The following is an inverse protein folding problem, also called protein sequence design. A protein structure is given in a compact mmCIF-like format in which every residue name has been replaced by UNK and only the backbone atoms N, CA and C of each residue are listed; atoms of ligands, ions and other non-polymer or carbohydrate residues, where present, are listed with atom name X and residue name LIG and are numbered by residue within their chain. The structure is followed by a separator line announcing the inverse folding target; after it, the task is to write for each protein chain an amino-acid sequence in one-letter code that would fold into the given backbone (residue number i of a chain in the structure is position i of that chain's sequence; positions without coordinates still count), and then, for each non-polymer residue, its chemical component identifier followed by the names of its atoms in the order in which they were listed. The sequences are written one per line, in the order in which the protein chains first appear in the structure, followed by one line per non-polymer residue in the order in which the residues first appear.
data_IF_222668889327
#
_entry.id   IF_222668889327
#
_cell.length_a   1.000
_cell.length_b   1.000
_cell.length_c   1.000
_cell.angle_alpha   90.00
_cell.angle_beta   90.00
_cell.angle_gamma   90.00
#
_symmetry.space_group_name_H-M   'P 1'
#
loop_
_entity.id
_entity.type
_entity.pdbx_description
1 polymer ?
#
# COMPACT_ATOMS: atom_id res chain seq x y z
N UNK A 1 -10.62 -8.52 -38.94
CA UNK A 1 -10.33 -8.93 -37.89
C UNK A 1 -10.60 -8.19 -36.68
N UNK A 2 -11.63 -8.58 -35.90
CA UNK A 2 -11.63 -8.25 -34.55
C UNK A 2 -10.33 -8.76 -33.72
N UNK A 3 -9.74 -8.96 -33.09
CA UNK A 3 -8.91 -9.57 -32.10
C UNK A 3 -10.50 -9.53 -30.83
N UNK A 4 -10.67 -10.75 -30.30
CA UNK A 4 -11.12 -10.55 -28.97
C UNK A 4 -10.00 -10.28 -27.92
N UNK A 5 -11.03 -8.98 -26.96
CA UNK A 5 -10.17 -8.51 -25.98
C UNK A 5 -10.31 -9.85 -24.93
N UNK A 6 -9.84 -10.08 -24.55
CA UNK A 6 -9.50 -10.90 -23.86
C UNK A 6 -9.93 -10.42 -22.61
N UNK A 7 -10.88 -10.66 -21.82
CA UNK A 7 -10.65 -10.57 -20.39
C UNK A 7 -10.07 -10.30 -19.50
N UNK A 8 -8.76 -9.29 -19.29
CA UNK A 8 -8.06 -9.51 -18.54
C UNK A 8 -8.84 -9.48 -16.99
N UNK A 9 -7.88 -10.75 -16.57
CA UNK A 9 -8.21 -11.14 -15.23
C UNK A 9 -8.60 -9.66 -14.44
N UNK A 10 -9.85 -9.76 -13.92
CA UNK A 10 -10.22 -8.85 -12.72
C UNK A 10 -9.12 -9.13 -11.64
N UNK A 11 -8.50 -7.98 -10.96
CA UNK A 11 -7.66 -8.29 -9.75
C UNK A 11 -8.68 -8.55 -8.92
N UNK A 12 -8.02 -10.19 -8.04
CA UNK A 12 -8.67 -10.43 -7.32
C UNK A 12 -8.18 -9.94 -5.69
N UNK A 13 -8.49 -8.82 -5.09
CA UNK A 13 -8.57 -8.78 -3.90
C UNK A 13 -9.24 -9.05 -3.14
N UNK A 14 -8.39 -9.65 -1.42
CA UNK A 14 -8.93 -9.81 -0.20
C UNK A 14 -9.09 -8.38 0.96
N UNK A 15 -9.54 -7.64 1.62
CA UNK A 15 -9.43 -6.32 2.30
C UNK A 15 -9.36 -7.01 3.86
N UNK A 16 -8.72 -6.44 4.51
CA UNK A 16 -9.22 -6.58 6.12
C UNK A 16 -8.79 -5.18 6.81
N UNK A 17 -9.48 -4.59 7.41
CA UNK A 17 -9.15 -3.47 7.97
C UNK A 17 -10.32 -3.61 9.34
N UNK A 18 -9.69 -3.08 10.42
CA UNK A 18 -10.38 -3.29 11.50
C UNK A 18 -11.43 -1.37 11.55
N UNK A 19 -12.73 -2.19 12.45
CA UNK A 19 -13.43 -1.26 12.11
C UNK A 19 -14.53 -1.27 11.51
N UNK A 20 -14.30 -1.72 9.85
CA UNK A 20 -15.45 -1.87 9.25
C UNK A 20 -15.98 -3.14 8.70
N UNK A 21 -17.45 -2.99 8.40
CA UNK A 21 -17.98 -4.52 8.15
C UNK A 21 -17.79 -4.90 6.82
N UNK A 22 -17.55 -4.11 5.65
CA UNK A 22 -17.75 -4.23 4.42
C UNK A 22 -16.78 -3.21 3.71
N UNK A 23 -16.06 -4.00 2.51
CA UNK A 23 -15.56 -2.69 1.46
C UNK A 23 -16.42 -2.86 0.35
N UNK A 24 -16.36 -1.37 0.06
CA UNK A 24 -16.38 -1.09 -1.41
C UNK A 24 -16.05 -1.87 -2.73
N UNK A 25 -14.96 -2.49 -3.06
CA UNK A 25 -13.79 -3.07 -3.89
C UNK A 25 -13.54 -3.73 -3.42
N UNK A 26 -12.98 -5.24 -3.86
CA UNK A 26 -12.52 -6.03 -3.33
C UNK A 26 -13.85 -7.15 -2.70
N UNK A 27 -12.75 -8.45 -2.25
CA UNK A 27 -13.60 -9.21 -0.78
C UNK A 27 -13.28 -8.63 0.35
N UNK A 28 -14.56 -8.11 1.28
CA UNK A 28 -13.93 -7.94 2.93
C UNK A 28 -13.79 -9.23 3.24
N UNK A 29 -13.09 -9.55 3.76
CA UNK A 29 -12.61 -10.56 5.15
C UNK A 29 -12.25 -10.08 6.65
N UNK A 30 -13.02 -9.95 7.88
CA UNK A 30 -12.89 -9.85 9.09
C UNK A 30 -11.58 -10.10 9.56
N UNK A 31 -11.07 -9.80 10.41
CA UNK A 31 -9.61 -10.24 10.23
C UNK A 31 -9.87 -11.21 11.75
N UNK A 32 -10.79 -11.81 12.24
CA UNK A 32 -10.73 -12.83 13.59
C UNK A 32 -11.41 -13.88 12.59
N UNK A 33 -11.32 -14.09 10.91
CA UNK A 33 -11.41 -15.15 10.32
C UNK A 33 -10.26 -15.11 9.16
N UNK A 34 -9.44 -14.49 9.56
CA UNK A 34 -8.24 -15.13 8.04
C UNK A 34 -7.67 -16.05 8.36
N UNK A 35 -7.45 -16.56 9.68
CA UNK A 35 -6.79 -17.79 9.95
C UNK A 35 -7.38 -18.86 9.54
N UNK A 36 -8.83 -19.25 9.93
CA UNK A 36 -9.50 -20.44 9.74
C UNK A 36 -10.09 -20.76 8.62
N UNK A 37 -10.53 -20.01 7.99
CA UNK A 37 -11.72 -20.32 6.39
C UNK A 37 -11.75 -19.62 5.54
N UNK A 38 -10.90 -18.31 5.46
CA UNK A 38 -11.40 -17.24 4.22
C UNK A 38 -10.23 -17.34 3.48
N UNK A 39 -9.03 -17.77 3.60
CA UNK A 39 -8.25 -17.97 2.76
C UNK A 39 -8.19 -18.95 1.90
N UNK A 40 -8.81 -20.42 2.35
CA UNK A 40 -8.91 -21.88 2.11
C UNK A 40 -9.52 -21.92 0.47
N UNK A 41 -10.49 -21.58 -0.19
CA UNK A 41 -11.30 -21.89 -0.66
C UNK A 41 -11.36 -20.83 -1.98
N UNK A 42 -10.97 -19.48 -1.68
CA UNK A 42 -10.42 -18.17 -2.70
C UNK A 42 -9.23 -18.18 -3.04
N UNK A 43 -8.79 -17.74 -4.56
CA UNK A 43 -8.10 -17.31 -5.54
C UNK A 43 -7.79 -15.96 -5.45
N UNK A 44 -6.75 -15.22 -4.49
CA UNK A 44 -6.58 -13.63 -4.41
C UNK A 44 -5.50 -13.38 -4.58
N UNK A 45 -5.09 -12.45 -5.42
CA UNK A 45 -3.96 -11.82 -6.15
C UNK A 45 -3.15 -11.10 -4.99
N UNK A 46 -3.71 -10.61 -4.11
CA UNK A 46 -3.01 -10.26 -2.55
C UNK A 46 -4.37 -9.96 -1.40
N UNK A 47 -3.45 -9.40 -0.18
CA UNK A 47 -4.46 -9.18 0.54
C UNK A 47 -4.15 -8.04 1.38
N UNK A 48 -4.88 -7.16 1.94
CA UNK A 48 -4.36 -5.80 2.01
C UNK A 48 -4.94 -5.77 3.50
N UNK A 49 -4.17 -5.08 4.53
CA UNK A 49 -4.18 -5.55 5.63
C UNK A 49 -3.79 -4.65 6.55
N UNK A 50 -4.68 -3.28 6.99
CA UNK A 50 -4.19 -2.41 8.13
C UNK A 50 -4.34 -2.97 9.49
N UNK A 51 -3.33 -1.71 10.19
CA UNK A 51 -3.32 -1.52 11.28
C UNK A 51 -2.67 -3.08 12.56
N UNK A 52 -1.78 -3.92 11.15
CA UNK A 52 -1.73 -4.98 11.76
C UNK A 52 -0.35 -5.16 13.34
N UNK A 53 0.23 -4.04 13.25
CA UNK A 53 1.35 -4.39 14.19
C UNK A 53 1.22 -4.76 15.75
N UNK A 54 0.28 -3.74 15.76
CA UNK A 54 0.13 -3.49 17.38
C UNK A 54 -1.16 -4.16 17.80
N UNK A 55 -2.37 -4.20 17.59
CA UNK A 55 -3.30 -4.98 18.05
C UNK A 55 -3.46 -6.63 17.52
N UNK A 56 -2.35 -6.79 17.34
CA UNK A 56 -2.29 -8.74 17.16
C UNK A 56 -1.22 -8.95 17.21
N UNK A 57 -1.42 -10.50 17.69
CA UNK A 57 0.43 -11.33 18.95
C UNK A 57 0.90 -11.55 17.03
N UNK A 58 2.40 -11.90 17.62
CA UNK A 58 3.51 -12.14 16.49
C UNK A 58 2.89 -13.37 16.04
N UNK A 59 2.58 -14.57 16.62
CA UNK A 59 1.74 -15.66 16.13
C UNK A 59 0.88 -15.84 15.54
N UNK A 60 -0.18 -15.07 15.29
CA UNK A 60 -1.21 -14.34 14.12
C UNK A 60 -0.66 -14.07 12.80
N UNK A 61 0.33 -13.20 13.01
CA UNK A 61 1.25 -12.47 12.19
C UNK A 61 1.98 -13.35 10.78
N UNK A 62 2.81 -14.45 11.72
CA UNK A 62 3.51 -15.30 11.43
C UNK A 62 2.62 -16.80 10.48
N UNK A 63 1.78 -17.21 10.89
CA UNK A 63 0.32 -17.42 10.36
C UNK A 63 0.38 -17.26 9.37
N UNK A 64 -0.30 -16.15 9.17
CA UNK A 64 -1.56 -15.34 8.47
C UNK A 64 0.20 -15.29 6.85
N UNK A 65 1.08 -14.93 7.32
CA UNK A 65 2.63 -14.74 6.63
C UNK A 65 2.61 -16.40 5.92
N UNK A 66 3.03 -17.06 6.77
CA UNK A 66 2.66 -18.72 6.13
C UNK A 66 2.08 -19.37 4.56
N UNK A 67 0.29 -19.10 5.50
CA UNK A 67 -0.33 -19.26 4.66
C UNK A 67 -0.91 -18.30 3.27
N UNK A 68 -0.38 -17.04 3.38
CA UNK A 68 0.00 -16.36 1.79
C UNK A 68 1.32 -16.74 1.55
N UNK A 69 2.27 -16.98 1.70
CA UNK A 69 3.04 -17.85 1.45
C UNK A 69 2.91 -19.22 0.80
N UNK A 70 2.65 -19.88 1.12
CA UNK A 70 2.10 -21.43 0.60
C UNK A 70 0.76 -21.08 -0.28
N UNK A 71 -0.15 -20.26 -0.37
CA UNK A 71 -1.28 -19.82 -1.57
C UNK A 71 -0.78 -18.88 -2.66
N UNK A 72 0.47 -18.24 -2.38
CA UNK A 72 0.97 -17.24 -3.09
C UNK A 72 -0.12 -15.85 -3.47
N UNK A 73 -0.56 -15.87 -2.19
CA UNK A 73 -0.97 -14.60 -2.22
C UNK A 73 -0.51 -13.36 -1.62
N UNK A 74 -0.72 -12.26 -2.31
CA UNK A 74 0.61 -10.90 -2.09
C UNK A 74 0.02 -10.42 -0.33
N UNK A 75 0.53 -11.00 0.51
CA UNK A 75 0.68 -10.20 1.83
C UNK A 75 1.11 -8.36 2.08
N UNK A 76 -0.14 -7.74 2.02
CA UNK A 76 0.48 -6.45 1.63
C UNK A 76 -0.42 -5.67 2.87
N UNK A 77 0.96 -5.03 4.05
CA UNK A 77 0.12 -4.63 5.50
C UNK A 77 0.75 -2.72 5.33
N UNK A 78 -0.80 -2.22 5.67
CA UNK A 78 -0.47 -0.78 5.93
C UNK A 78 -0.24 -0.46 7.22
N UNK A 79 0.62 0.53 7.20
CA UNK A 79 0.76 1.02 8.54
C UNK A 79 0.65 2.51 8.82
N UNK A 80 0.37 3.33 9.66
CA UNK A 80 0.75 4.66 10.16
C UNK A 80 1.20 5.10 10.93
N UNK A 81 2.44 5.58 11.05
CA UNK A 81 3.39 6.28 12.09
C UNK A 81 2.69 6.64 13.46
N UNK A 82 1.71 7.22 13.68
CA UNK A 82 0.59 7.73 14.56
C UNK A 82 -0.56 6.56 15.40
N UNK A 83 -0.54 5.40 14.30
CA UNK A 83 -1.27 4.31 14.26
C UNK A 83 -3.02 4.96 13.96
N UNK A 84 -3.24 5.74 13.36
CA UNK A 84 -4.24 6.27 12.78
C UNK A 84 -5.02 5.81 11.79
N UNK A 85 -6.10 4.59 12.40
CA UNK A 85 -6.46 3.66 11.99
C UNK A 85 -7.89 4.32 10.91
N UNK A 86 -8.44 5.14 10.79
CA UNK A 86 -8.89 6.28 9.36
C UNK A 86 -8.38 6.44 8.11
N UNK A 87 -6.88 7.43 8.88
CA UNK A 87 -5.78 7.20 8.16
C UNK A 87 -5.26 6.00 6.99
N UNK A 88 -5.24 5.12 7.86
CA UNK A 88 -5.00 3.43 6.95
C UNK A 88 -6.34 2.84 5.97
N UNK A 89 -7.09 2.78 6.78
CA UNK A 89 -8.62 2.84 6.19
C UNK A 89 -8.87 3.50 4.63
N UNK A 90 -8.44 5.02 4.85
CA UNK A 90 -8.70 6.04 3.43
C UNK A 90 -7.54 5.52 2.31
N UNK A 91 -6.68 5.43 3.06
CA UNK A 91 -5.47 4.42 1.99
C UNK A 91 -5.32 3.78 1.18
N UNK A 92 -6.22 2.45 2.52
CA UNK A 92 -5.64 0.84 2.05
C UNK A 92 -7.90 1.07 0.32
N UNK A 93 -8.39 1.15 0.96
CA UNK A 93 -10.17 1.87 0.24
C UNK A 93 -9.46 2.55 -0.71
N UNK A 94 -8.52 3.75 -1.08
CA UNK A 94 -8.06 4.68 -2.20
C UNK A 94 -7.65 4.02 -3.24
N UNK A 95 -7.08 3.26 -2.85
CA UNK A 95 -5.83 2.31 -3.56
C UNK A 95 -6.40 1.28 -4.30
N UNK A 96 -7.42 0.17 -3.58
CA UNK A 96 -8.26 -0.57 -3.87
C UNK A 96 -8.97 -0.04 -4.67
N UNK A 97 -10.05 0.88 -4.79
CA UNK A 97 -10.99 1.75 -5.39
C UNK A 97 -10.25 1.81 -7.03
N UNK A 98 -8.94 2.58 -6.81
CA UNK A 98 -8.06 3.16 -7.87
C UNK A 98 -7.48 1.81 -8.99
N UNK A 99 -7.09 0.67 -8.31
CA UNK A 99 -7.17 -0.79 -8.88
C UNK A 99 -8.10 -1.26 -9.70
N UNK A 100 -9.25 -1.41 -8.98
CA UNK A 100 -10.62 -1.61 -9.53
C UNK A 100 -11.12 -0.65 -10.57
N UNK A 101 -10.52 1.06 -10.63
CA UNK A 101 -11.75 1.79 -11.79
C UNK A 101 -10.78 1.89 -13.38
N UNK A 102 -11.82 2.36 -13.99
CA UNK A 102 -11.01 2.23 -15.55
C UNK A 102 -10.68 4.06 -15.48
N UNK A 103 -10.09 4.70 -14.08
CA UNK A 103 -9.99 6.35 -14.01
C UNK A 103 -8.63 6.51 -14.94
N UNK A 104 -8.49 7.25 -15.91
CA UNK A 104 -6.62 7.62 -16.49
C UNK A 104 -6.45 8.68 -15.27
N UNK A 105 -5.03 8.95 -15.69
CA UNK A 105 -4.01 7.84 -15.87
C UNK A 105 -4.29 6.49 -15.39
N UNK A 106 -4.63 5.22 -15.93
CA UNK A 106 -4.51 3.72 -15.67
C UNK A 106 -3.28 3.00 -15.55
N UNK A 107 -2.21 3.61 -14.37
CA UNK A 107 -0.85 3.64 -14.30
C UNK A 107 -0.63 2.87 -12.85
N UNK A 108 -1.59 2.82 -12.18
CA UNK A 108 -1.08 2.23 -10.70
C UNK A 108 -2.04 0.44 -11.12
N UNK A 109 -1.08 -0.67 -11.15
CA UNK A 109 -1.51 -1.89 -11.38
C UNK A 109 -1.18 -2.78 -9.93
N UNK A 110 -1.64 -3.86 -9.32
CA UNK A 110 -1.10 -4.42 -8.31
C UNK A 110 0.51 -4.95 -8.32
N UNK A 111 1.19 -4.93 -9.90
CA UNK A 111 2.55 -5.37 -9.63
C UNK A 111 3.13 -4.13 -9.24
N UNK A 112 2.55 -2.78 -9.29
CA UNK A 112 3.18 -1.61 -8.41
C UNK A 112 3.80 -2.02 -7.10
N UNK A 113 1.99 -2.62 -6.15
CA UNK A 113 1.77 -2.87 -5.11
C UNK A 113 3.27 -4.06 -4.48
N UNK A 114 2.84 -4.70 -5.67
CA UNK A 114 4.03 -5.90 -4.95
C UNK A 114 5.22 -5.47 -5.31
N UNK A 115 5.88 -4.85 -5.97
CA UNK A 115 6.99 -4.12 -6.17
C UNK A 115 7.10 -3.48 -5.13
N UNK A 116 6.34 -2.77 -4.75
CA UNK A 116 6.84 -1.75 -3.53
C UNK A 116 6.91 -2.25 -2.38
N UNK A 117 5.68 -3.41 -2.19
CA UNK A 117 5.91 -4.25 -0.77
C UNK A 117 7.51 -5.02 -0.84
N UNK A 118 7.84 -5.88 -1.84
CA UNK A 118 9.22 -6.43 -1.98
C UNK A 118 10.20 -5.57 -1.33
N UNK A 119 10.44 -4.32 -2.08
CA UNK A 119 11.63 -3.78 -1.73
C UNK A 119 11.80 -3.07 -0.39
N UNK A 120 10.11 -3.42 0.17
CA UNK A 120 10.03 -2.52 1.76
C UNK A 120 10.03 -2.92 2.74
N UNK A 121 10.50 -2.82 4.33
CA UNK A 121 10.40 -3.29 5.32
C UNK A 121 8.93 -2.86 5.82
N UNK A 122 8.78 -1.48 5.54
CA UNK A 122 6.97 -1.16 5.97
C UNK A 122 6.61 -0.54 4.57
N UNK A 123 4.99 -0.12 4.96
CA UNK A 123 4.39 0.78 3.85
C UNK A 123 3.78 1.33 5.08
N UNK A 124 3.77 2.75 4.80
CA UNK A 124 3.49 4.04 5.61
C UNK A 124 2.56 4.25 4.61
N UNK A 125 1.35 4.38 5.22
CA UNK A 125 -0.02 5.39 4.87
C UNK A 125 -0.51 6.52 5.27
N UNK A 126 -0.42 7.40 4.39
CA UNK A 126 -0.81 9.24 4.74
C UNK A 126 -2.11 9.06 3.73
N UNK A 127 -3.25 10.02 4.23
CA UNK A 127 -3.99 10.80 3.79
C UNK A 127 -3.84 12.28 3.72
N UNK A 128 -3.09 12.84 3.63
CA UNK A 128 -2.62 14.55 3.44
C UNK A 128 -1.35 14.39 3.30
N UNK A 129 -0.55 15.14 2.53
CA UNK A 129 1.00 15.79 1.76
C UNK A 129 1.55 16.36 3.25
N UNK A 130 1.22 17.15 3.74
CA UNK A 130 2.12 17.37 4.92
C UNK A 130 2.43 16.56 6.13
N UNK A 131 1.90 15.31 6.16
CA UNK A 131 1.65 14.58 7.16
C UNK A 131 2.62 13.40 6.99
N UNK A 132 2.93 13.16 5.97
CA UNK A 132 3.80 12.36 5.08
C UNK A 132 5.07 13.20 4.16
N UNK A 133 4.75 14.39 4.12
CA UNK A 133 6.16 15.39 4.30
C UNK A 133 7.11 15.44 5.66
N UNK A 134 6.15 15.87 6.79
CA UNK A 134 6.79 15.82 8.00
C UNK A 134 6.83 14.33 8.35
N UNK A 135 6.70 13.42 8.43
CA UNK A 135 7.59 12.15 8.61
C UNK A 135 8.29 11.58 7.70
N UNK A 136 8.95 11.98 6.55
CA UNK A 136 9.63 12.05 5.56
C UNK A 136 11.00 12.76 6.19
N UNK A 137 10.56 14.07 6.62
CA UNK A 137 11.65 14.69 7.56
C UNK A 137 12.66 14.67 8.57
N UNK A 138 11.68 13.31 9.67
CA UNK A 138 11.97 12.84 10.81
C UNK A 138 12.88 11.43 10.36
N UNK A 139 12.84 11.02 9.42
CA UNK A 139 13.53 9.69 9.09
C UNK A 139 14.99 10.07 8.43
N UNK A 140 14.91 11.20 7.30
CA UNK A 140 16.21 11.51 6.52
C UNK A 140 16.28 10.79 5.28
N UNK A 141 16.71 11.02 4.63
CA UNK A 141 17.28 10.71 3.12
C UNK A 141 17.47 8.99 2.89
N UNK A 142 17.56 8.71 3.49
CA UNK A 142 18.49 7.12 3.45
C UNK A 142 17.43 5.79 3.33
N UNK A 143 15.92 5.93 3.35
CA UNK A 143 15.49 4.84 3.58
C UNK A 143 14.16 4.91 2.49
N UNK A 144 13.76 5.28 1.89
CA UNK A 144 12.14 5.54 1.04
C UNK A 144 12.70 4.65 -0.59
N UNK A 145 12.43 3.39 -0.52
CA UNK A 145 12.78 2.73 -1.35
C UNK A 145 11.52 3.06 -2.65
N UNK A 146 10.08 3.84 -2.74
CA UNK A 146 9.46 4.46 -3.09
C UNK A 146 8.36 4.52 -2.87
N UNK A 147 7.09 4.78 -3.23
CA UNK A 147 5.89 4.94 -2.90
C UNK A 147 4.41 4.85 -4.06
N UNK A 148 3.61 5.10 -3.60
CA UNK A 148 2.44 5.66 -4.68
C UNK A 148 1.95 7.01 -4.18
N UNK A 149 1.54 7.68 -4.83
CA UNK A 149 1.16 9.25 -4.82
C UNK A 149 -0.23 9.18 -5.91
N UNK A 150 -1.82 9.22 -5.13
CA UNK A 150 -3.09 9.34 -5.74
C UNK A 150 -3.28 11.18 -5.57
N UNK A 151 -3.42 12.29 -6.61
CA UNK A 151 -4.24 13.16 -6.30
C UNK A 151 -5.29 12.68 -6.39
N UNK A 152 -6.28 14.05 -5.41
CA UNK A 152 -7.78 13.56 -5.67
C UNK A 152 -8.04 15.17 -6.04
N UNK A 153 -9.66 15.08 -6.65
CA UNK A 153 -10.33 15.79 -7.63
C UNK A 153 -9.47 17.34 -6.94
N UNK A 154 -9.49 17.88 -6.04
CA UNK A 154 -9.12 19.47 -5.62
C UNK A 154 -8.15 19.56 -5.50
N UNK A 155 -6.64 18.69 -6.44
CA UNK A 155 -5.68 18.91 -6.78
C UNK A 155 -5.11 19.82 -8.06
N UNK A 156 -4.45 20.61 -8.17
CA UNK A 156 -4.42 21.30 -9.44
C UNK A 156 -2.76 20.50 -10.43
N UNK A 157 -2.91 20.42 -11.58
CA UNK A 157 -1.61 19.93 -12.23
C UNK A 157 -0.55 20.73 -11.31
N UNK A 158 -0.09 21.77 -11.04
CA UNK A 158 0.98 22.43 -10.25
C UNK A 158 0.87 21.93 -9.05
N UNK A 159 0.00 21.57 -8.75
CA UNK A 159 0.14 20.29 -7.09
C UNK A 159 0.65 19.70 -7.19
N UNK A 160 -0.04 18.84 -8.08
CA UNK A 160 0.37 17.23 -8.15
C UNK A 160 1.79 17.58 -8.86
N UNK A 161 2.17 18.08 -9.41
CA UNK A 161 3.67 17.65 -9.54
C UNK A 161 4.78 18.08 -8.77
N UNK A 162 4.30 19.35 -8.21
CA UNK A 162 5.05 19.60 -7.00
C UNK A 162 4.86 18.71 -5.80
N UNK A 163 4.02 18.27 -5.63
CA UNK A 163 4.03 17.27 -4.36
C UNK A 163 5.04 16.38 -4.82
N UNK A 164 4.83 16.04 -6.39
CA UNK A 164 5.56 14.54 -6.58
C UNK A 164 6.92 15.05 -6.77
N UNK A 165 7.53 15.90 -7.17
CA UNK A 165 9.20 16.48 -6.96
C UNK A 165 9.41 16.47 -5.90
N UNK A 166 8.51 16.72 -4.66
CA UNK A 166 8.91 17.14 -3.31
C UNK A 166 8.80 15.20 -2.66
N UNK A 167 8.35 14.67 -2.96
CA UNK A 167 8.15 13.39 -2.63
C UNK A 167 9.33 12.59 -2.67
N UNK A 168 9.47 12.92 -4.41
CA UNK A 168 10.54 12.26 -4.91
C UNK A 168 12.23 12.85 -4.50
N UNK A 169 12.40 14.16 -4.27
CA UNK A 169 13.84 14.59 -3.33
C UNK A 169 14.07 13.95 -1.70
N UNK A 170 12.65 12.87 -1.44
CA UNK A 170 13.29 12.21 -0.58
C UNK A 170 13.50 10.73 -0.21
N UNK A 171 13.42 10.21 -1.97
CA UNK A 171 13.62 8.61 -1.90
C UNK A 171 15.29 8.39 -2.85
N UNK A 172 15.16 7.24 -2.56
CA UNK A 172 16.59 6.80 -3.00
C UNK A 172 16.88 7.18 -4.02
N UNK A 173 18.32 7.01 -5.15
CA UNK A 173 18.15 7.24 -6.24
C UNK A 173 17.71 6.14 -7.38
N UNK A 174 17.69 4.97 -6.84
CA UNK A 174 16.86 3.64 -7.72
C UNK A 174 15.39 3.96 -7.02
N UNK A 175 15.20 4.41 -6.15
CA UNK A 175 13.69 4.62 -5.85
C UNK A 175 12.44 5.48 -6.87
N UNK A 176 11.55 4.89 -6.92
CA UNK A 176 10.25 4.95 -7.77
C UNK A 176 9.05 5.90 -7.02
N UNK A 177 8.05 6.90 -7.54
CA UNK A 177 7.03 7.19 -7.47
C UNK A 177 5.90 6.70 -8.45
N UNK A 178 5.32 5.86 -8.34
CA UNK A 178 3.65 5.74 -9.16
C UNK A 178 2.77 6.53 -8.71
N UNK A 179 2.70 7.55 -9.44
CA UNK A 179 1.98 8.48 -9.16
C UNK A 179 0.69 8.84 -10.09
N UNK A 180 -0.57 8.90 -9.58
CA UNK A 180 -1.82 8.93 -10.43
C UNK A 180 -3.02 10.23 -9.78
N UNK A 181 -3.68 9.97 -10.27
CA UNK A 181 -5.00 10.52 -10.02
C UNK A 181 -6.08 9.98 -10.01
N UNK A 182 -6.84 9.94 -8.61
CA UNK A 182 -8.35 9.58 -7.99
C UNK A 182 -8.98 10.30 -7.41
N UNK A 183 -10.32 10.66 -8.20
CA UNK A 183 -10.67 11.69 -8.17
C UNK A 183 -12.16 11.82 -7.00
N UNK A 184 -12.42 10.29 -6.64
CA UNK A 184 -13.29 10.32 -5.46
C UNK A 184 -12.81 9.57 -4.48
N UNK A 185 -11.32 10.18 -4.25
CA UNK A 185 -10.45 9.74 -2.94
C UNK A 185 -11.09 10.15 -1.93
N UNK A 186 -10.49 9.16 -0.30
CA UNK A 186 -10.96 10.34 0.82
C UNK A 186 -9.96 10.85 1.35
N UNK A 187 -9.66 12.00 2.10
CA UNK A 187 -9.06 12.62 2.54
C UNK A 187 -8.18 13.65 1.38
N UNK A 188 -7.88 14.56 1.68
CA UNK A 188 -6.80 15.24 0.93
C UNK A 188 -6.04 14.76 -0.27
N UNK A 189 -5.15 13.77 -0.35
CA UNK A 189 -4.73 12.80 -1.48
C UNK A 189 -4.32 11.47 -0.77
N UNK A 190 -4.07 10.13 -1.29
CA UNK A 190 -3.00 9.17 -0.93
C UNK A 190 -1.56 9.16 -0.96
N UNK A 191 -0.94 8.99 -0.12
CA UNK A 191 0.22 8.43 0.09
C UNK A 191 0.46 7.53 0.69
N UNK A 192 1.43 6.23 -0.35
CA UNK A 192 1.66 5.00 0.24
C UNK A 192 3.49 5.11 0.30
N UNK A 193 4.03 4.83 1.31
CA UNK A 193 5.63 5.01 1.40
C UNK A 193 6.28 3.93 1.63
N UNK A 194 7.27 3.39 0.51
CA UNK A 194 7.86 1.98 0.96
C UNK A 194 8.99 2.43 1.65
N UNK A 195 9.60 2.04 2.88
CA UNK A 195 10.48 2.29 3.90
C UNK A 195 11.33 0.92 4.13
N UNK A 196 12.56 0.58 3.76
CA UNK A 196 13.71 -0.02 4.38
C UNK A 196 14.03 0.38 5.39
N UNK A 197 14.47 -0.89 6.25
CA UNK A 197 15.13 -0.48 8.00
C UNK A 197 16.57 0.06 7.88
N UNK A 198 17.29 0.71 8.22
CA UNK A 198 18.53 1.19 7.89
C UNK A 198 18.97 -0.52 8.58
N UNK A 199 19.70 -1.08 7.91
CA UNK A 199 21.17 -1.97 7.98
C UNK A 199 22.65 -1.48 8.73
N UNK A 200 22.16 -1.71 9.84
CA UNK A 200 22.97 -1.27 11.10
C UNK A 200 24.11 -1.96 10.46
N UNK A 201 24.83 -1.34 9.62
CA UNK A 201 26.41 -2.08 10.05
C UNK A 201 27.14 -2.00 11.17
N UNK A 202 27.15 -2.92 11.73
CA UNK A 202 27.77 -2.99 12.76
C UNK A 202 29.28 -3.11 12.45
N UNK A 203 30.20 -2.26 12.11
CA UNK A 203 31.64 -2.09 11.65
C UNK A 203 32.42 -2.94 12.63
N UNK A 204 32.16 -4.32 13.08
CA UNK A 204 33.26 -5.58 13.62
C UNK A 204 33.18 -6.84 12.65
N UNK A 205 33.86 -6.81 11.51
CA UNK A 205 34.52 -7.73 10.44
C UNK A 205 35.70 -6.50 9.55
N UNK A 206 36.74 -6.60 10.61
CA UNK A 206 37.87 -6.14 9.52
C UNK A 206 38.92 -5.72 10.46
N UNK A 207 39.17 -7.61 10.82
CA UNK A 207 40.89 -8.22 11.27
C UNK A 207 41.53 -8.39 10.28
#
# INVERSE_FOLDING_TARGET
MFELIEEVDEVQLAISLPGLESVPTGKFIPFDRLVVDALQDAYFDALFIGGFSKDYGEETSRELSRICAEKRIELVVFENPANDLAVIQDVVLNIADKLFSNEQPNNLGIADIRNLNLYSDHLYAFNRKQSALDFLQTLGLVNVVGGVFLAHENTSLSEYEATGDELLSYFTEEGFLCSSIHSSGRGECTILLGIEKQKVYCAEDRE
#
